data_IF_518576324252
#
_entry.id   IF_518576324252
#
_cell.length_a   1.000
_cell.length_b   1.000
_cell.length_c   1.000
_cell.angle_alpha   90.00
_cell.angle_beta   90.00
_cell.angle_gamma   90.00
#
_symmetry.space_group_name_H-M   'P 1'
#
loop_
_entity.id
_entity.type
_entity.pdbx_description
1 polymer ?
#
# COMPACT_ATOMS: atom_id res chain seq x y z
N UNK A 1 51.28 -8.56 4.48
CA UNK A 1 49.42 -9.21 4.86
C UNK A 1 48.45 -8.71 5.66
N UNK A 2 47.98 -8.39 4.93
CA UNK A 2 46.44 -7.54 5.31
C UNK A 2 44.87 -8.49 4.75
N UNK A 3 44.99 -9.22 5.68
CA UNK A 3 43.44 -9.57 5.09
C UNK A 3 42.05 -8.73 4.96
N UNK A 4 42.12 -8.07 4.07
CA UNK A 4 40.17 -7.22 3.94
C UNK A 4 39.21 -8.16 4.02
N UNK A 5 38.43 -7.50 4.90
CA UNK A 5 36.90 -8.65 5.15
C UNK A 5 36.30 -8.48 4.34
N UNK A 6 35.39 -9.81 3.75
CA UNK A 6 34.58 -10.09 2.99
C UNK A 6 33.15 -9.23 3.44
N UNK A 7 33.11 -8.07 3.03
CA UNK A 7 31.65 -7.58 3.25
C UNK A 7 30.66 -7.93 2.34
N UNK A 8 29.88 -9.04 3.01
CA UNK A 8 28.79 -9.46 2.46
C UNK A 8 27.89 -8.00 3.00
N UNK A 9 27.87 -7.53 1.21
CA UNK A 9 26.67 -6.56 0.79
C UNK A 9 25.08 -6.99 1.11
N UNK A 10 24.68 -7.07 2.00
CA UNK A 10 23.12 -7.18 2.42
C UNK A 10 22.64 -6.27 1.14
N UNK A 11 22.02 -7.11 0.48
CA UNK A 11 20.92 -6.33 -0.15
C UNK A 11 20.06 -5.61 0.75
N UNK A 12 19.90 -3.96 0.48
CA UNK A 12 19.57 -3.35 1.28
C UNK A 12 18.74 -3.22 0.00
N UNK A 13 16.95 -4.24 -0.51
CA UNK A 13 16.01 -3.88 -1.32
C UNK A 13 15.74 -2.56 -0.89
N UNK A 14 16.20 -1.67 -2.17
CA UNK A 14 15.96 -0.10 -2.17
C UNK A 14 14.71 0.52 -1.65
N UNK A 15 13.88 0.24 -0.31
CA UNK A 15 12.44 0.65 0.15
C UNK A 15 12.72 1.63 -1.17
N UNK A 16 11.51 1.48 -1.48
CA UNK A 16 10.57 2.53 -2.76
C UNK A 16 10.52 3.85 -1.79
N UNK A 17 11.11 4.74 -1.89
CA UNK A 17 10.51 6.17 -1.07
C UNK A 17 9.16 6.07 -1.61
N UNK A 18 8.62 5.86 -0.79
CA UNK A 18 6.91 6.06 -1.16
C UNK A 18 7.01 7.59 -0.98
N UNK A 19 6.71 8.23 -1.56
CA UNK A 19 6.37 9.82 -1.64
C UNK A 19 5.37 10.11 -0.84
N UNK A 20 5.28 10.24 0.89
CA UNK A 20 3.86 10.09 2.09
C UNK A 20 3.00 10.86 1.57
N UNK A 21 1.91 10.23 1.48
CA UNK A 21 0.54 10.86 0.89
C UNK A 21 -0.13 11.29 2.15
N UNK A 22 0.66 12.45 2.03
CA UNK A 22 0.61 13.52 3.03
C UNK A 22 -0.74 13.71 3.75
N UNK A 23 -1.72 13.39 5.03
CA UNK A 23 -2.71 13.16 5.30
C UNK A 23 -3.54 14.48 4.72
N UNK A 24 -4.84 13.83 4.27
CA UNK A 24 -5.79 14.81 3.30
C UNK A 24 -5.56 15.11 1.89
N UNK A 25 -4.44 15.09 1.24
CA UNK A 25 -4.23 15.23 -0.10
C UNK A 25 -5.03 14.24 -0.78
N UNK A 26 -5.92 14.27 -2.42
CA UNK A 26 -6.04 13.69 -3.17
C UNK A 26 -4.74 13.43 -3.59
N UNK A 27 -4.41 11.81 -3.78
CA UNK A 27 -3.46 11.46 -4.96
C UNK A 27 -3.60 12.07 -6.24
N UNK A 28 -2.11 12.26 -6.48
CA UNK A 28 -1.89 12.85 -8.18
C UNK A 28 -2.79 11.93 -9.06
N UNK A 29 -3.28 12.30 -10.24
CA UNK A 29 -4.21 11.64 -11.19
C UNK A 29 -3.04 10.82 -11.82
N UNK A 30 -4.07 9.22 -11.93
CA UNK A 30 -3.42 8.09 -11.97
C UNK A 30 -2.84 7.52 -10.78
N UNK A 31 -3.05 7.75 -9.77
CA UNK A 31 -2.14 7.11 -8.29
C UNK A 31 -3.18 6.97 -7.47
N UNK A 32 -2.30 5.94 -6.90
CA UNK A 32 -3.63 5.85 -5.29
C UNK A 32 -2.07 5.62 -4.11
N UNK A 33 -3.66 5.95 -3.72
CA UNK A 33 -3.02 6.52 -1.64
C UNK A 33 -3.87 5.21 -0.82
N UNK A 34 -2.69 4.71 -0.08
CA UNK A 34 -2.84 3.53 0.94
C UNK A 34 -2.96 4.26 2.42
N UNK A 35 -3.92 3.93 3.46
CA UNK A 35 -4.35 4.44 4.88
C UNK A 35 -3.77 2.91 5.53
N UNK A 36 -2.21 2.98 5.93
CA UNK A 36 -2.18 1.38 6.62
C UNK A 36 -2.18 1.93 8.50
N UNK A 37 -2.68 0.48 9.10
CA UNK A 37 -1.99 0.36 10.74
C UNK A 37 -0.85 -0.70 10.77
N UNK A 38 -0.50 0.09 11.92
CA UNK A 38 1.09 -1.43 12.34
C UNK A 38 0.36 -2.05 13.38
N UNK A 39 -0.83 -1.91 14.35
CA UNK A 39 -1.06 -2.60 15.58
C UNK A 39 -0.91 -1.94 16.78
N UNK A 40 -0.36 -0.63 16.77
CA UNK A 40 0.12 0.11 18.23
C UNK A 40 -0.59 1.24 17.64
N UNK A 41 -1.61 1.75 17.15
CA UNK A 41 -2.23 2.52 16.79
C UNK A 41 -1.31 4.05 16.29
N UNK A 42 -0.47 3.34 15.30
CA UNK A 42 0.39 4.08 14.32
C UNK A 42 -0.24 4.07 12.91
N UNK A 43 -0.67 5.10 12.84
CA UNK A 43 -1.18 4.65 10.92
C UNK A 43 -0.03 6.04 10.03
N UNK A 44 -0.21 5.17 9.25
CA UNK A 44 0.83 5.96 7.97
C UNK A 44 0.04 6.18 6.43
N UNK A 45 0.23 6.96 5.73
CA UNK A 45 -0.56 7.04 4.18
C UNK A 45 0.99 6.59 3.19
N UNK A 46 0.50 6.09 2.59
CA UNK A 46 1.62 5.31 1.45
C UNK A 46 1.24 5.65 0.09
N UNK A 47 2.31 5.59 -1.07
CA UNK A 47 1.52 6.37 -2.05
C UNK A 47 3.14 6.86 -2.71
N UNK A 48 2.41 7.74 -4.16
CA UNK A 48 1.63 7.14 -4.66
C UNK A 48 1.99 5.61 -5.52
N UNK A 49 0.77 5.16 -5.39
CA UNK A 49 1.13 3.77 -6.55
C UNK A 49 0.45 3.97 -7.95
N UNK A 50 1.37 3.48 -8.95
CA UNK A 50 0.44 3.32 -10.60
C UNK A 50 0.33 2.06 -10.96
N UNK A 51 -0.36 2.33 -12.08
CA UNK A 51 -1.01 0.89 -12.39
C UNK A 51 -0.23 -0.61 -13.17
N UNK A 52 -0.71 -1.02 -12.74
CA UNK A 52 0.12 -2.57 -13.00
C UNK A 52 0.97 -2.91 -11.80
N UNK A 53 0.53 -2.43 -10.54
CA UNK A 53 1.66 -2.68 -9.61
C UNK A 53 0.96 -3.61 -8.43
N UNK A 54 1.66 -4.40 -7.64
CA UNK A 54 1.13 -4.79 -6.38
C UNK A 54 1.86 -4.42 -5.20
N UNK A 55 1.08 -3.83 -4.55
CA UNK A 55 1.68 -3.08 -3.30
C UNK A 55 0.97 -3.61 -2.48
N UNK A 56 2.21 -4.13 -1.36
CA UNK A 56 2.58 -4.76 0.22
C UNK A 56 2.83 -3.99 1.23
N UNK A 57 2.13 -3.45 1.83
CA UNK A 57 2.71 -2.62 3.24
C UNK A 57 3.74 -3.91 3.80
N UNK A 58 4.54 -3.49 4.50
CA UNK A 58 5.78 -4.18 5.17
C UNK A 58 5.19 -4.48 6.64
N UNK A 59 5.87 -5.46 7.45
CA UNK A 59 5.82 -5.49 8.92
C UNK A 59 4.28 -5.57 9.23
N UNK A 60 3.50 -6.39 8.83
CA UNK A 60 2.09 -6.55 8.98
C UNK A 60 0.83 -5.33 9.03
N UNK A 61 1.54 -4.72 8.32
CA UNK A 61 0.85 -3.09 8.33
C UNK A 61 -0.71 -3.60 7.61
N UNK A 62 -1.99 -2.93 7.89
CA UNK A 62 -3.11 -3.55 7.07
C UNK A 62 -3.87 -2.41 7.07
N UNK A 63 -4.08 -2.40 5.89
CA UNK A 63 -4.41 -1.19 4.83
C UNK A 63 -6.37 -1.37 5.42
N UNK A 64 -6.29 0.16 6.32
CA UNK A 64 -7.63 1.13 6.62
C UNK A 64 -8.69 1.78 5.55
N UNK A 65 -8.00 2.33 4.31
CA UNK A 65 -8.33 3.34 4.11
C UNK A 65 -7.79 3.19 2.91
N UNK A 66 -8.36 3.99 1.84
CA UNK A 66 -7.66 4.01 0.09
C UNK A 66 -8.62 5.16 -0.59
N UNK A 67 -7.44 6.12 -1.29
CA UNK A 67 -7.66 7.03 -1.75
C UNK A 67 -7.11 7.11 -3.14
N UNK A 68 -7.87 6.43 -4.18
CA UNK A 68 -7.82 6.44 -5.82
C UNK A 68 -8.08 7.19 -6.70
N UNK A 69 -7.38 7.76 -7.40
CA UNK A 69 -7.24 8.89 -8.37
C UNK A 69 -6.86 8.57 -9.77
N UNK A 70 -6.80 6.76 -10.15
CA UNK A 70 -6.07 6.30 -11.22
C UNK A 70 -6.96 6.93 -12.20
N UNK A 71 -6.93 6.68 -13.12
CA UNK A 71 -7.32 6.83 -14.72
C UNK A 71 -7.59 5.85 -15.78
N UNK A 72 -8.45 5.85 -16.67
CA UNK A 72 -9.25 4.72 -17.31
C UNK A 72 -10.06 3.45 -16.96
N UNK A 73 -9.76 2.49 -17.40
CA UNK A 73 -9.99 1.02 -17.49
C UNK A 73 -9.19 0.54 -15.99
N UNK A 74 -8.92 1.15 -14.80
CA UNK A 74 -7.82 0.86 -13.61
C UNK A 74 -8.98 0.36 -12.59
N UNK A 75 -8.14 -0.78 -12.02
CA UNK A 75 -9.22 -1.43 -11.07
C UNK A 75 -8.09 -1.63 -9.62
N UNK A 76 -8.69 -1.34 -8.41
CA UNK A 76 -8.15 -2.04 -7.30
C UNK A 76 -8.39 -3.12 -6.71
N UNK A 77 -7.83 -4.31 -6.34
CA UNK A 77 -8.44 -5.23 -6.06
C UNK A 77 -7.54 -5.67 -4.85
N UNK A 78 -8.57 -6.30 -3.90
CA UNK A 78 -7.66 -5.68 -2.05
C UNK A 78 -7.86 -7.48 -2.09
N UNK A 79 -6.81 -7.78 -0.82
CA UNK A 79 -6.34 -9.35 -0.51
C UNK A 79 -6.18 -9.39 1.00
N UNK A 80 -6.45 -10.38 1.78
CA UNK A 80 -5.59 -10.97 2.67
C UNK A 80 -6.00 -12.51 3.09
N UNK A 81 -4.82 -12.79 3.58
CA UNK A 81 -4.61 -13.93 3.50
C UNK A 81 -4.27 -15.01 2.04
N UNK A 82 -4.50 -14.61 1.78
CA UNK A 82 -4.05 -14.85 -0.10
C UNK A 82 -5.80 -14.89 -0.76
N UNK A 83 -6.88 -14.51 -0.30
CA UNK A 83 -8.12 -14.00 -0.44
C UNK A 83 -8.22 -12.98 -0.94
N UNK A 84 -9.07 -12.99 -2.25
CA UNK A 84 -9.68 -11.89 -2.91
C UNK A 84 -10.84 -11.21 -2.37
N UNK A 85 -10.83 -9.87 -1.17
CA UNK A 85 -11.93 -9.65 -0.63
C UNK A 85 -12.97 -8.48 -1.49
N UNK A 86 -12.24 -8.22 -2.48
CA UNK A 86 -13.24 -7.47 -3.13
C UNK A 86 -12.45 -6.07 -4.18
N UNK A 87 -12.94 -5.61 -5.76
CA UNK A 87 -12.29 -4.79 -6.74
C UNK A 87 -13.39 -3.56 -6.37
N UNK A 88 -12.23 -2.45 -6.44
CA UNK A 88 -13.08 -1.04 -6.56
C UNK A 88 -12.65 -0.59 -7.61
N UNK A 89 -13.74 0.29 -8.34
CA UNK A 89 -13.38 1.13 -9.67
C UNK A 89 -12.33 2.58 -9.78
N UNK A 90 -11.53 3.00 -10.62
CA UNK A 90 -10.81 4.15 -10.67
C UNK A 90 -11.82 5.23 -9.48
N UNK A 91 -11.39 6.13 -9.37
CA UNK A 91 -11.51 7.80 -8.60
C UNK A 91 -12.15 7.11 -7.27
N UNK A 92 -11.64 5.99 -6.50
CA UNK A 92 -12.58 5.80 -5.33
C UNK A 92 -11.94 6.05 -3.82
N UNK A 93 -12.41 6.65 -2.94
CA UNK A 93 -12.24 7.04 -1.38
C UNK A 93 -12.91 6.44 -0.58
N UNK A 94 -12.51 5.34 0.40
CA UNK A 94 -13.10 4.76 1.07
C UNK A 94 -12.51 3.62 1.69
N UNK A 95 -12.90 2.48 2.71
CA UNK A 95 -12.21 1.78 3.07
C UNK A 95 -12.62 0.66 2.24
N UNK A 96 -11.16 -0.23 2.31
CA UNK A 96 -11.57 -1.60 1.32
C UNK A 96 -12.40 -2.53 1.58
N UNK A 97 -12.66 -3.42 0.58
CA UNK A 97 -14.02 -4.43 1.10
C UNK A 97 -13.38 -5.00 2.43
N UNK A 98 -14.51 -5.81 3.39
CA UNK A 98 -14.53 -6.31 4.45
C UNK A 98 -14.13 -5.73 5.56
N UNK A 99 -14.26 -4.25 5.60
CA UNK A 99 -14.37 -3.64 6.73
C UNK A 99 -15.62 -3.00 7.31
N UNK A 100 -15.80 -2.93 8.88
CA UNK A 100 -16.87 -2.07 9.34
C UNK A 100 -16.48 -1.17 9.81
N UNK A 101 -15.66 -0.94 10.34
CA UNK A 101 -14.61 0.33 11.50
C UNK A 101 -13.37 0.49 10.56
N UNK A 102 -12.30 1.88 10.85
CA UNK A 102 -11.21 2.27 10.42
C UNK A 102 -10.05 1.86 11.18
N UNK A 103 -10.49 1.02 12.09
CA UNK A 103 -9.77 0.84 13.79
C UNK A 103 -9.32 -0.80 13.49
N UNK A 104 -9.75 -1.45 12.41
CA UNK A 104 -9.82 -3.17 12.08
C UNK A 104 -9.52 -3.54 10.96
N UNK A 105 -8.20 -4.07 10.88
CA UNK A 105 -7.62 -4.28 9.82
C UNK A 105 -8.56 -5.62 8.91
N UNK A 106 -8.56 -5.96 7.78
CA UNK A 106 -8.42 -6.71 6.76
C UNK A 106 -8.15 -6.85 5.85
N UNK A 107 -7.30 -5.90 5.12
CA UNK A 107 -6.54 -6.17 3.86
C UNK A 107 -5.03 -6.00 4.06
N UNK A 108 -3.81 -7.13 3.38
CA UNK A 108 -2.67 -6.84 3.71
C UNK A 108 -1.91 -6.50 2.33
N UNK A 109 -2.69 -6.69 1.14
CA UNK A 109 -2.27 -5.73 -0.22
C UNK A 109 -2.88 -5.56 -1.25
N UNK A 110 -2.54 -4.77 -1.74
CA UNK A 110 -3.57 -4.45 -3.20
C UNK A 110 -3.11 -4.58 -4.59
N UNK A 111 -3.49 -5.04 -5.22
CA UNK A 111 -3.27 -4.83 -6.92
C UNK A 111 -4.20 -3.92 -7.61
N UNK A 112 -3.11 -3.03 -8.26
CA UNK A 112 -3.91 -2.16 -8.86
C UNK A 112 -3.87 -2.18 -10.44
N UNK A 113 -4.64 -2.87 -11.40
CA UNK A 113 -4.57 -3.03 -12.84
C UNK A 113 -5.63 -2.23 -13.74
#
# INVERSE_FOLDING_TARGET
MAISLIGIGAASQAQASTAQCEGSKTPPAGTLCLHVNYGDGYYVWFGPYSKCEVVRPWEGGVITWVKSNQIGNVHSTYYSGGKTLGTRPAYFTGRPPGYISASVGNADNVRVC
#
